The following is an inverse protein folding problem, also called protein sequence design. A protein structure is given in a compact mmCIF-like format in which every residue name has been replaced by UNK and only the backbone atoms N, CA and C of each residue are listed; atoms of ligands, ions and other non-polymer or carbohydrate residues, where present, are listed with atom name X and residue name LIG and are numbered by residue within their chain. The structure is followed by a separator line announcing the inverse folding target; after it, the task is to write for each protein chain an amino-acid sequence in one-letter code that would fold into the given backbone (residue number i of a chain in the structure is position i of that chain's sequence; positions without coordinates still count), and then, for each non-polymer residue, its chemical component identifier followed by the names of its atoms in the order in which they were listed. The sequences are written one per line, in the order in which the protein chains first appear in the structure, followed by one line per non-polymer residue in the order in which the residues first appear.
data_IF_444255728457
#
_entry.id   IF_444255728457
#
_cell.length_a   1.000
_cell.length_b   1.000
_cell.length_c   1.000
_cell.angle_alpha   90.00
_cell.angle_beta   90.00
_cell.angle_gamma   90.00
#
_symmetry.space_group_name_H-M   'P 1'
#
loop_
_entity.id
_entity.type
_entity.pdbx_description
1 polymer ?
#
# COMPACT_ATOMS: atom_id res chain seq x y z
N UNK A 1 36.14 -5.55 -5.82
CA UNK A 1 35.69 -4.30 -5.39
C UNK A 1 34.17 -3.92 -5.11
N UNK A 2 33.93 -4.10 -3.98
CA UNK A 2 33.13 -3.52 -3.48
C UNK A 2 32.40 -2.07 -2.93
N UNK A 3 31.51 -1.48 -3.48
CA UNK A 3 32.17 0.32 -3.13
C UNK A 3 30.71 0.18 -2.14
N UNK A 4 30.91 0.36 -0.70
CA UNK A 4 30.14 1.04 0.29
C UNK A 4 29.56 2.12 -0.24
N UNK A 5 28.34 2.29 -0.60
CA UNK A 5 27.01 3.45 -0.50
C UNK A 5 26.90 3.48 1.29
N UNK A 6 27.86 4.72 1.53
CA UNK A 6 27.51 5.78 2.56
C UNK A 6 26.47 6.20 2.43
N UNK A 7 25.26 6.14 3.03
CA UNK A 7 24.40 7.21 3.50
C UNK A 7 24.44 8.35 4.67
N UNK A 8 25.45 9.04 3.77
CA UNK A 8 25.69 10.63 4.86
C UNK A 8 23.74 11.06 5.58
N UNK A 9 23.72 11.11 6.74
CA UNK A 9 22.01 11.42 7.70
C UNK A 9 22.77 12.46 8.68
N UNK A 10 22.83 13.37 8.21
CA UNK A 10 23.10 14.81 9.00
C UNK A 10 21.75 14.89 9.41
N UNK A 11 21.04 14.76 10.01
CA UNK A 11 19.48 15.56 9.93
C UNK A 11 19.74 16.25 11.55
N UNK A 12 19.91 17.72 10.85
CA UNK A 12 19.82 18.77 12.47
C UNK A 12 18.60 18.88 12.92
N UNK A 13 18.50 19.31 13.74
CA UNK A 13 16.69 19.25 14.36
C UNK A 13 16.73 20.69 14.65
N UNK A 14 16.23 21.12 13.26
CA UNK A 14 15.51 22.58 12.98
C UNK A 14 14.26 22.67 12.88
N UNK A 15 13.78 23.11 14.33
CA UNK A 15 12.23 23.46 14.60
C UNK A 15 11.82 23.79 13.46
N UNK A 16 10.46 22.87 12.81
CA UNK A 16 9.85 23.92 11.75
C UNK A 16 8.80 24.63 11.32
N UNK A 17 8.85 26.03 10.66
CA UNK A 17 8.10 27.20 11.29
C UNK A 17 7.00 26.73 11.20
N UNK A 18 6.02 27.67 11.90
CA UNK A 18 4.22 27.13 11.68
C UNK A 18 3.92 27.90 10.19
N UNK A 19 3.25 26.67 10.02
CA UNK A 19 2.65 26.35 8.84
C UNK A 19 1.13 27.18 8.69
N UNK A 20 1.43 28.43 7.98
CA UNK A 20 0.06 29.19 7.42
C UNK A 20 -0.90 28.43 6.64
N UNK A 21 -2.27 27.96 7.49
CA UNK A 21 -2.84 26.80 6.75
C UNK A 21 -3.93 27.53 5.91
N UNK A 22 -3.74 28.80 5.42
CA UNK A 22 -4.63 29.70 4.53
C UNK A 22 -4.94 29.41 3.07
N UNK A 23 -3.81 28.81 2.54
CA UNK A 23 -3.70 28.62 0.84
C UNK A 23 -3.19 27.48 0.62
N UNK A 24 -3.86 26.49 1.11
CA UNK A 24 -3.48 25.06 0.37
C UNK A 24 -3.99 25.04 -0.62
N UNK A 25 -3.54 25.33 -1.86
CA UNK A 25 -3.90 25.14 -3.39
C UNK A 25 -3.58 24.52 -3.65
N UNK A 26 -4.26 23.26 -4.62
CA UNK A 26 -3.53 22.31 -4.97
C UNK A 26 -2.36 22.43 -6.11
N UNK A 27 -1.50 21.73 -5.78
CA UNK A 27 -0.35 22.62 -6.86
C UNK A 27 -0.25 21.77 -7.58
N UNK A 28 -0.67 21.50 -8.61
CA UNK A 28 -0.32 20.71 -10.22
C UNK A 28 0.50 21.18 -11.02
N UNK A 29 1.80 20.32 -11.25
CA UNK A 29 2.36 20.67 -12.31
C UNK A 29 2.17 21.42 -13.61
N UNK A 30 2.58 22.32 -13.95
CA UNK A 30 2.82 22.60 -15.34
C UNK A 30 3.99 21.81 -16.19
N UNK A 31 4.04 21.09 -17.21
CA UNK A 31 4.69 20.13 -17.31
C UNK A 31 5.42 20.87 -18.81
N UNK A 32 7.03 21.44 -18.10
CA UNK A 32 7.26 22.01 -19.31
C UNK A 32 8.51 21.23 -20.72
N UNK A 33 8.37 19.70 -20.21
CA UNK A 33 8.99 18.84 -21.40
C UNK A 33 8.11 17.66 -22.01
N UNK A 34 8.76 17.21 -22.70
CA UNK A 34 7.90 16.35 -23.75
C UNK A 34 8.14 14.63 -22.45
N UNK A 35 9.71 14.90 -22.13
CA UNK A 35 10.03 13.79 -20.97
C UNK A 35 9.02 13.00 -19.90
N UNK A 36 8.48 13.88 -19.38
CA UNK A 36 7.75 13.92 -18.53
C UNK A 36 6.32 13.73 -18.63
N UNK A 37 5.56 14.65 -19.87
CA UNK A 37 4.36 14.34 -20.75
C UNK A 37 3.70 13.12 -20.78
N UNK A 38 4.44 12.18 -21.06
CA UNK A 38 4.27 10.74 -21.61
C UNK A 38 3.10 10.40 -21.09
N UNK A 39 2.25 10.46 -19.76
CA UNK A 39 1.02 9.90 -19.56
C UNK A 39 -0.29 10.85 -20.23
N UNK A 40 0.00 12.17 -19.81
CA UNK A 40 -0.78 13.28 -20.01
C UNK A 40 -1.84 13.52 -21.87
N UNK A 41 -1.10 12.85 -22.69
CA UNK A 41 -1.74 13.12 -24.23
C UNK A 41 -2.28 11.84 -23.97
N UNK A 42 -2.61 10.67 -23.51
CA UNK A 42 -3.15 9.74 -23.30
C UNK A 42 -4.79 9.62 -22.08
N UNK A 43 -4.26 10.75 -21.30
CA UNK A 43 -4.61 10.67 -20.16
C UNK A 43 -6.02 11.56 -20.68
N UNK A 44 -5.71 12.51 -21.60
CA UNK A 44 -6.56 13.99 -22.49
C UNK A 44 -7.42 13.18 -22.88
N UNK A 45 -7.40 11.87 -23.63
CA UNK A 45 -8.34 11.15 -25.08
C UNK A 45 -9.49 10.01 -23.41
N UNK A 46 -9.01 10.30 -22.30
CA UNK A 46 -9.99 9.66 -21.08
C UNK A 46 -11.15 10.35 -21.28
N UNK A 47 -12.38 9.72 -21.25
CA UNK A 47 -13.73 10.95 -21.17
C UNK A 47 -13.39 11.37 -19.79
N UNK A 48 -14.49 12.37 -19.60
CA UNK A 48 -14.25 13.48 -18.60
C UNK A 48 -14.55 12.83 -17.22
N UNK A 49 -15.68 12.34 -17.22
CA UNK A 49 -15.86 11.72 -16.08
C UNK A 49 -14.85 10.84 -15.22
N UNK A 50 -13.30 10.38 -15.95
CA UNK A 50 -12.56 10.11 -14.98
C UNK A 50 -12.12 11.24 -14.64
N UNK A 51 -11.91 12.41 -15.18
CA UNK A 51 -11.06 13.56 -14.91
C UNK A 51 -11.24 14.52 -13.83
N UNK A 52 -12.69 14.83 -13.51
CA UNK A 52 -13.62 15.39 -12.89
C UNK A 52 -13.77 15.07 -11.22
N UNK A 53 -13.88 15.95 -10.21
CA UNK A 53 -13.98 15.30 -9.23
C UNK A 53 -15.08 14.64 -9.02
N UNK A 54 -15.23 13.78 -8.28
CA UNK A 54 -16.51 12.95 -7.44
C UNK A 54 -16.74 12.95 -5.85
N UNK A 55 -15.90 14.05 -5.29
CA UNK A 55 -15.99 14.02 -4.42
C UNK A 55 -17.71 13.66 -3.26
N UNK A 56 -18.91 14.15 -3.58
CA UNK A 56 -19.69 13.99 -3.57
C UNK A 56 -20.68 12.48 -3.83
N UNK A 57 -20.02 11.60 -4.97
CA UNK A 57 -20.63 10.32 -5.04
C UNK A 57 -19.59 9.49 -3.79
N UNK A 58 -18.97 9.47 -2.91
CA UNK A 58 -18.39 8.65 -2.18
C UNK A 58 -18.46 9.09 -0.51
N UNK A 59 -18.64 7.65 -0.24
CA UNK A 59 -18.88 7.07 1.21
C UNK A 59 -18.03 7.85 2.16
N UNK A 60 -16.83 7.94 1.77
CA UNK A 60 -15.46 7.90 2.93
C UNK A 60 -14.93 8.95 1.77
N UNK A 61 -13.66 9.73 2.00
CA UNK A 61 -12.49 10.06 1.18
C UNK A 61 -11.20 10.75 1.75
N UNK A 62 -10.68 10.71 1.22
CA UNK A 62 -9.11 11.52 1.89
C UNK A 62 -8.98 12.69 1.22
N UNK A 63 -8.31 13.70 1.85
CA UNK A 63 -8.16 14.98 0.98
C UNK A 63 -7.03 14.86 -0.67
N UNK A 64 -7.55 15.27 -1.87
CA UNK A 64 -6.42 15.06 -2.93
C UNK A 64 -5.07 15.29 -2.87
N UNK A 65 -4.72 16.54 -1.05
CA UNK A 65 -3.32 16.72 -0.80
C UNK A 65 -2.84 15.18 -0.54
N UNK A 66 -3.17 14.59 -0.04
CA UNK A 66 -2.91 13.35 0.44
C UNK A 66 -2.05 12.38 -0.95
N UNK A 67 -2.78 12.35 -2.46
CA UNK A 67 -1.99 11.89 -3.34
C UNK A 67 -1.27 12.71 -3.68
N UNK A 68 -1.19 13.76 -3.89
CA UNK A 68 -0.06 15.12 -4.61
C UNK A 68 1.12 14.78 -3.40
N UNK A 69 1.09 14.58 -2.40
CA UNK A 69 2.11 14.72 -1.20
C UNK A 69 2.61 13.44 -1.14
N UNK A 70 2.18 12.14 -1.90
CA UNK A 70 2.46 10.40 -1.85
C UNK A 70 3.26 10.58 -3.32
N UNK A 71 2.63 11.21 -4.07
CA UNK A 71 3.12 11.37 -5.22
C UNK A 71 4.48 11.54 -5.72
N UNK A 72 4.31 13.09 -5.11
CA UNK A 72 5.78 13.89 -4.95
C UNK A 72 6.80 13.54 -4.15
N UNK A 73 6.45 12.82 -3.04
CA UNK A 73 7.48 12.00 -2.07
C UNK A 73 8.33 10.60 -2.18
N UNK A 74 7.57 10.42 -3.66
CA UNK A 74 8.08 8.98 -4.13
C UNK A 74 9.08 9.02 -4.80
N UNK A 75 10.51 7.70 -3.98
CA UNK A 75 12.11 7.93 -4.90
C UNK A 75 12.26 6.48 -5.43
N UNK A 76 10.75 6.32 -6.14
CA UNK A 76 11.27 4.73 -6.98
C UNK A 76 11.07 4.84 -8.31
N UNK A 77 11.45 3.86 -9.25
CA UNK A 77 11.82 3.69 -10.89
C UNK A 77 10.36 3.43 -11.34
N UNK A 78 10.42 4.78 -12.70
CA UNK A 78 9.60 4.24 -13.53
C UNK A 78 9.62 3.61 -15.01
N UNK A 79 8.22 3.07 -15.13
CA UNK A 79 8.40 2.33 -16.49
C UNK A 79 7.61 3.37 -17.21
N UNK A 80 7.88 3.27 -18.93
CA UNK A 80 6.68 4.09 -19.50
C UNK A 80 6.45 3.03 -21.07
N UNK A 81 5.25 2.56 -21.40
CA UNK A 81 4.38 1.86 -22.47
C UNK A 81 3.99 2.55 -23.44
N UNK A 82 4.46 1.63 -24.65
CA UNK A 82 3.71 2.36 -25.59
C UNK A 82 2.02 1.80 -26.07
N UNK A 83 1.72 0.54 -25.63
CA UNK A 83 0.52 0.19 -25.57
C UNK A 83 0.78 -0.77 -24.16
N UNK A 84 -0.60 -1.53 -24.71
CA UNK A 84 -0.76 -3.02 -23.22
C UNK A 84 0.01 -4.09 -23.44
N UNK A 85 0.60 -4.47 -24.79
CA UNK A 85 1.39 -5.25 -25.04
C UNK A 85 2.47 -4.98 -25.49
N UNK A 86 3.17 -4.03 -25.51
CA UNK A 86 4.61 -3.25 -25.68
C UNK A 86 5.55 -3.91 -24.24
N UNK A 87 6.86 -3.39 -24.65
CA UNK A 87 7.56 -3.78 -23.15
C UNK A 87 7.97 -2.81 -22.74
N UNK A 88 7.74 -2.98 -21.38
CA UNK A 88 7.81 -1.50 -20.87
C UNK A 88 9.51 -1.13 -20.89
N UNK A 89 9.25 0.31 -21.24
CA UNK A 89 10.47 1.16 -21.53
C UNK A 89 10.82 1.74 -20.03
N UNK A 90 12.34 1.26 -19.42
CA UNK A 90 12.59 1.26 -17.96
C UNK A 90 12.91 2.65 -18.01
N UNK A 91 13.70 2.63 -16.90
CA UNK A 91 14.46 4.04 -16.31
C UNK A 91 13.69 5.90 -16.54
N UNK A 92 12.15 6.05 -17.55
CA UNK A 92 12.17 6.97 -17.50
C UNK A 92 11.98 7.91 -16.24
N UNK A 93 12.02 9.32 -17.03
CA UNK A 93 11.50 10.30 -15.99
C UNK A 93 10.34 10.13 -15.25
N UNK A 94 10.24 10.34 -14.04
CA UNK A 94 8.62 10.48 -12.76
C UNK A 94 7.87 11.71 -13.94
N UNK A 95 6.55 11.01 -14.22
CA UNK A 95 5.69 11.42 -14.84
C UNK A 95 5.20 13.03 -14.33
N UNK A 96 4.49 14.15 -14.99
CA UNK A 96 4.63 15.08 -14.35
C UNK A 96 2.71 15.07 -13.80
N UNK A 97 3.10 15.68 -12.66
CA UNK A 97 1.89 15.88 -11.91
C UNK A 97 0.46 17.07 -12.22
N UNK A 98 0.22 16.61 -13.51
CA UNK A 98 -1.06 17.40 -13.92
C UNK A 98 -2.17 17.08 -13.26
N UNK A 99 -2.84 17.92 -13.56
CA UNK A 99 -4.31 17.90 -12.90
C UNK A 99 -5.45 16.67 -13.00
N UNK A 100 -5.57 16.70 -14.96
CA UNK A 100 -6.05 15.15 -15.07
C UNK A 100 -4.94 14.12 -14.56
N UNK A 101 -3.75 13.90 -14.73
CA UNK A 101 -3.36 13.00 -13.84
C UNK A 101 -3.69 12.60 -12.22
N UNK A 102 -3.37 13.37 -11.83
CA UNK A 102 -3.60 13.57 -10.19
C UNK A 102 -5.32 13.22 -10.26
N UNK A 103 -5.81 14.52 -10.34
CA UNK A 103 -7.44 13.41 -10.62
C UNK A 103 -7.95 12.17 -11.23
N UNK A 104 -7.40 11.74 -12.02
CA UNK A 104 -7.46 10.44 -12.58
C UNK A 104 -6.87 9.06 -11.58
N UNK A 105 -5.78 9.38 -10.70
CA UNK A 105 -5.41 8.51 -9.56
C UNK A 105 -6.17 8.63 -8.48
N UNK A 106 -6.62 9.41 -8.37
CA UNK A 106 -7.54 9.87 -6.64
C UNK A 106 -8.95 9.61 -6.96
N UNK A 107 -9.62 9.93 -8.27
CA UNK A 107 -11.21 9.25 -8.63
C UNK A 107 -10.90 7.82 -8.59
N UNK A 108 -9.99 7.06 -9.55
CA UNK A 108 -9.90 5.66 -9.19
C UNK A 108 -9.83 5.28 -8.18
N UNK A 109 -8.79 5.52 -7.13
CA UNK A 109 -8.76 4.88 -6.07
C UNK A 109 -10.09 4.92 -5.05
N UNK A 110 -10.96 6.46 -4.79
CA UNK A 110 -11.38 6.30 -4.44
C UNK A 110 -12.85 6.05 -4.58
N UNK A 111 -13.10 5.49 -6.33
CA UNK A 111 -14.07 4.68 -6.45
C UNK A 111 -13.80 3.48 -6.33
N UNK A 112 -12.50 2.59 -6.22
CA UNK A 112 -12.60 1.28 -5.61
C UNK A 112 -12.71 1.15 -3.99
N UNK A 113 -12.19 1.96 -3.56
CA UNK A 113 -12.53 2.32 -2.14
C UNK A 113 -14.11 2.33 -1.72
N UNK A 114 -14.81 3.24 -2.45
CA UNK A 114 -16.14 3.57 -2.52
C UNK A 114 -17.25 2.01 -2.51
N UNK A 115 -16.83 1.31 -4.44
CA UNK A 115 -17.35 0.58 -4.55
C UNK A 115 -17.20 -0.20 -3.23
N UNK A 116 -16.24 -1.25 -3.23
CA UNK A 116 -16.57 -2.14 -2.13
C UNK A 116 -16.38 -2.01 -0.74
N UNK A 117 -16.57 -1.01 -0.25
CA UNK A 117 -16.74 -0.43 1.28
C UNK A 117 -15.61 -0.47 2.07
N UNK A 118 -14.54 -0.32 1.48
CA UNK A 118 -13.29 -0.02 2.12
C UNK A 118 -13.45 1.50 2.34
N UNK A 119 -12.53 2.01 3.63
CA UNK A 119 -11.99 3.13 3.96
C UNK A 119 -10.69 3.29 3.27
N UNK A 120 -10.61 4.40 2.17
CA UNK A 120 -9.23 5.36 1.75
C UNK A 120 -8.35 5.26 2.70
N UNK A 121 -8.19 5.58 3.85
CA UNK A 121 -7.06 6.17 5.28
C UNK A 121 -6.69 4.83 5.37
N UNK A 122 -7.14 3.48 5.72
CA UNK A 122 -6.68 2.33 5.69
C UNK A 122 -6.02 1.61 4.66
N UNK A 123 -6.02 2.28 3.32
CA UNK A 123 -4.91 2.24 2.31
C UNK A 123 -4.18 2.97 1.93
N UNK A 124 -4.27 3.88 2.19
CA UNK A 124 -3.32 5.37 2.02
C UNK A 124 -2.03 4.78 1.42
N UNK A 125 -1.34 4.15 3.49
CA UNK A 125 0.04 3.98 3.73
C UNK A 125 0.51 2.78 2.14
N UNK A 126 -0.27 1.86 1.64
CA UNK A 126 0.11 0.58 1.16
C UNK A 126 0.55 1.67 -0.35
N UNK A 127 -0.25 2.70 -0.94
CA UNK A 127 -0.13 2.80 -1.76
C UNK A 127 0.75 4.01 -2.23
N UNK A 128 1.05 4.54 -0.80
CA UNK A 128 2.14 5.64 -0.91
C UNK A 128 3.38 5.07 -0.61
N UNK A 129 3.25 3.66 0.18
CA UNK A 129 4.68 3.19 0.24
C UNK A 129 5.11 2.17 -1.28
N UNK A 130 4.35 1.60 -1.80
CA UNK A 130 4.31 0.74 -3.27
C UNK A 130 4.57 1.78 -4.33
N UNK A 131 3.95 2.63 -4.53
CA UNK A 131 4.01 3.68 -6.15
C UNK A 131 4.06 4.76 -5.54
N UNK A 132 3.84 5.45 -4.48
CA UNK A 132 3.54 6.69 -4.05
C UNK A 132 2.14 7.14 -4.89
N UNK A 133 1.36 6.64 -5.51
CA UNK A 133 0.20 6.73 -5.87
C UNK A 133 0.46 7.00 -7.78
N UNK A 134 1.76 6.73 -7.95
CA UNK A 134 2.07 6.27 -9.40
C UNK A 134 1.71 5.22 -10.00
N UNK A 135 0.85 5.52 -11.39
CA UNK A 135 0.29 4.77 -12.22
C UNK A 135 1.05 3.63 -13.12
N UNK A 136 2.68 4.12 -13.04
CA UNK A 136 3.52 3.63 -13.81
C UNK A 136 5.07 3.57 -13.03
N UNK A 137 4.41 3.29 -11.85
CA UNK A 137 5.81 2.86 -10.88
C UNK A 137 6.12 1.83 -11.43
N UNK A 138 7.49 1.40 -10.74
CA UNK A 138 8.07 0.00 -11.14
C UNK A 138 9.17 -0.32 -10.23
N UNK A 139 9.20 -1.68 -9.46
CA UNK A 139 10.30 -2.13 -8.94
C UNK A 139 10.92 -1.72 -9.43
N UNK A 140 12.61 -1.71 -9.04
CA UNK A 140 14.58 -2.03 -9.23
C UNK A 140 14.43 -3.35 -9.57
N UNK A 141 13.65 -4.62 -9.38
CA UNK A 141 13.84 -5.88 -10.61
C UNK A 141 12.94 -5.83 -11.52
N UNK A 142 12.51 -4.63 -12.20
CA UNK A 142 11.52 -4.62 -13.35
C UNK A 142 10.35 -6.04 -12.94
N UNK A 143 10.01 -6.94 -11.84
CA UNK A 143 8.95 -7.73 -11.66
C UNK A 143 7.67 -7.05 -11.00
N UNK A 144 7.88 -5.43 -10.23
CA UNK A 144 6.61 -5.11 -9.80
C UNK A 144 6.27 -3.96 -9.98
N UNK A 145 4.93 -4.37 -11.08
CA UNK A 145 4.67 -2.89 -11.79
C UNK A 145 3.22 -2.12 -11.40
N UNK A 146 2.80 -1.33 -11.21
CA UNK A 146 1.47 0.15 -11.48
C UNK A 146 1.66 0.40 -10.33
N UNK A 147 0.26 1.13 -9.69
CA UNK A 147 0.14 2.01 -8.66
C UNK A 147 0.18 0.77 -7.39
N UNK A 148 -0.40 0.18 -7.88
CA UNK A 148 -0.58 -1.24 -6.74
C UNK A 148 0.97 -2.76 -6.38
N UNK A 149 1.91 -2.07 -7.37
CA UNK A 149 3.07 -3.08 -7.67
C UNK A 149 2.97 -4.27 -7.32
N UNK A 150 1.79 -5.04 -8.40
CA UNK A 150 1.77 -6.30 -8.52
C UNK A 150 3.37 -7.14 -8.29
N UNK A 151 3.70 -7.83 -7.51
CA UNK A 151 4.38 -9.27 -8.18
C UNK A 151 3.31 -10.59 -9.25
N UNK A 152 4.69 -10.87 -9.91
CA UNK A 152 3.92 -12.08 -10.85
C UNK A 152 3.05 -13.02 -10.11
N UNK A 153 3.54 -13.90 -8.52
CA UNK A 153 2.60 -14.38 -7.88
C UNK A 153 1.17 -14.25 -7.45
N UNK A 154 1.36 -12.82 -7.42
CA UNK A 154 0.28 -11.91 -6.76
C UNK A 154 -0.55 -12.17 -7.95
N UNK A 155 -0.33 -11.88 -9.33
CA UNK A 155 -1.20 -12.01 -10.26
C UNK A 155 -1.45 -13.63 -10.60
N UNK A 156 -0.71 -14.29 -10.51
CA UNK A 156 -0.99 -15.67 -11.04
C UNK A 156 -2.47 -15.89 -9.43
N UNK A 157 -2.27 -15.69 -8.34
CA UNK A 157 -3.47 -16.14 -7.46
C UNK A 157 -4.57 -15.28 -7.62
N UNK A 158 -4.93 -14.05 -8.25
CA UNK A 158 -6.34 -13.19 -8.60
C UNK A 158 -6.51 -14.27 -9.69
N UNK A 159 -5.63 -14.50 -10.71
CA UNK A 159 -6.23 -15.25 -11.72
C UNK A 159 -6.70 -16.49 -11.37
N UNK A 160 -6.45 -17.31 -10.52
CA UNK A 160 -6.98 -18.23 -10.15
C UNK A 160 -8.82 -18.35 -9.56
N UNK A 161 -9.17 -19.52 -9.26
CA UNK A 161 -10.45 -19.80 -8.98
C UNK A 161 -11.50 -19.33 -9.28
N UNK A 162 -11.64 -18.51 -10.88
CA UNK A 162 -12.32 -17.78 -11.02
C UNK A 162 -13.15 -16.48 -10.74
N UNK A 163 -12.03 -16.39 -9.70
CA UNK A 163 -12.42 -15.21 -8.46
C UNK A 163 -12.75 -13.57 -9.61
N UNK A 164 -11.83 -13.51 -10.45
CA UNK A 164 -12.58 -12.45 -11.17
C UNK A 164 -13.83 -11.90 -11.97
N UNK A 165 -14.32 -13.52 -12.58
CA UNK A 165 -15.71 -13.27 -12.91
C UNK A 165 -16.55 -12.88 -11.89
N UNK A 166 -16.15 -13.52 -10.39
CA UNK A 166 -17.23 -13.46 -9.32
C UNK A 166 -16.72 -12.33 -9.04
N UNK A 167 -15.96 -10.82 -8.80
CA UNK A 167 -15.79 -9.92 -8.04
C UNK A 167 -16.67 -8.86 -9.35
N UNK A 168 -16.63 -9.37 -10.82
CA UNK A 168 -16.86 -8.74 -12.14
C UNK A 168 -18.48 -8.91 -11.75
N UNK A 169 -19.28 -10.06 -11.87
CA UNK A 169 -20.49 -10.09 -10.86
C UNK A 169 -20.82 -9.09 -10.05
N UNK A 170 -20.43 -8.98 -8.75
CA UNK A 170 -20.71 -8.03 -8.16
C UNK A 170 -20.64 -6.52 -8.46
N UNK A 171 -19.47 -6.33 -9.53
CA UNK A 171 -19.80 -4.77 -9.65
C UNK A 171 -20.87 -4.42 -10.81
N UNK A 172 -21.33 -5.31 -10.98
CA UNK A 172 -22.46 -5.61 -12.55
C UNK A 172 -23.48 -5.24 -11.76
N UNK A 173 -23.58 -6.04 -10.89
CA UNK A 173 -24.68 -6.13 -10.09
C UNK A 173 -24.90 -5.04 -9.13
N UNK A 174 -24.22 -3.81 -9.04
CA UNK A 174 -23.91 -2.66 -7.85
C UNK A 174 -24.74 -1.39 -8.31
N UNK A 175 -25.17 -0.99 -7.89
CA UNK A 175 -25.99 0.57 -7.67
C UNK A 175 -25.46 1.52 -7.84
N UNK A 176 -24.27 1.27 -6.91
CA UNK A 176 -23.03 2.33 -6.72
C UNK A 176 -22.63 3.25 -8.15
N UNK A 177 -22.58 4.75 -8.14
CA UNK A 177 -22.07 5.13 -9.21
C UNK A 177 -20.30 4.80 -9.37
N UNK A 178 -19.68 4.79 -8.42
CA UNK A 178 -18.34 4.14 -8.43
C UNK A 178 -17.86 2.98 -9.06
N UNK A 179 -18.58 1.72 -8.78
CA UNK A 179 -18.54 0.56 -9.16
C UNK A 179 -19.18 0.65 -10.96
N UNK A 180 -20.65 1.40 -11.13
CA UNK A 180 -20.30 1.86 -12.52
C UNK A 180 -19.40 2.32 -13.50
N UNK A 181 -18.71 3.15 -13.13
CA UNK A 181 -17.31 3.42 -13.52
C UNK A 181 -16.35 3.05 -13.77
N UNK A 182 -15.70 1.58 -12.41
CA UNK A 182 -14.94 0.99 -12.86
C UNK A 182 -15.16 -0.29 -14.02
N UNK A 183 -16.60 -0.57 -14.03
CA UNK A 183 -17.12 -0.95 -15.34
C UNK A 183 -16.59 -0.59 -16.63
N UNK A 184 -17.55 0.26 -16.67
CA UNK A 184 -16.87 0.98 -18.43
C UNK A 184 -16.15 1.19 -18.49
N UNK A 185 -14.93 1.39 -18.06
CA UNK A 185 -13.37 1.62 -18.27
C UNK A 185 -12.59 0.11 -18.16
N UNK A 186 -12.90 -0.91 -17.51
CA UNK A 186 -12.20 -2.42 -17.19
C UNK A 186 -12.58 -2.98 -18.67
N UNK A 187 -13.08 -2.86 -19.37
CA UNK A 187 -13.68 -3.72 -21.10
C UNK A 187 -14.20 -5.23 -20.43
N UNK A 188 -13.73 -6.08 -21.47
CA UNK A 188 -13.89 -7.29 -21.32
C UNK A 188 -12.16 -7.73 -20.45
N UNK A 189 -12.55 -8.25 -19.16
CA UNK A 189 -11.66 -9.01 -18.32
C UNK A 189 -11.03 -10.09 -19.07
N UNK A 190 -9.79 -9.69 -20.17
CA UNK A 190 -8.80 -10.06 -20.49
C UNK A 190 -7.83 -10.87 -19.46
N UNK A 191 -8.06 -12.10 -19.12
CA UNK A 191 -7.23 -12.38 -17.84
C UNK A 191 -5.61 -13.08 -18.73
N UNK A 192 -5.38 -12.42 -19.93
CA UNK A 192 -4.41 -12.99 -20.16
C UNK A 192 -3.25 -11.79 -20.22
N UNK A 193 -4.22 -10.47 -20.07
CA UNK A 193 -3.44 -9.15 -20.11
C UNK A 193 -2.51 -9.12 -18.83
N UNK A 194 -3.18 -9.89 -17.82
CA UNK A 194 -2.09 -10.08 -16.49
C UNK A 194 -0.71 -10.93 -16.81
N UNK A 195 -0.31 -11.25 -17.83
CA UNK A 195 1.13 -12.04 -17.76
C UNK A 195 2.05 -11.48 -17.33
N UNK A 196 2.76 -12.10 -16.62
CA UNK A 196 4.37 -11.26 -16.73
C UNK A 196 4.83 -10.62 -17.88
N UNK A 197 4.50 -11.31 -18.90
CA UNK A 197 5.22 -10.98 -20.36
C UNK A 197 4.44 -9.73 -20.79
N UNK A 198 3.13 -9.34 -20.06
CA UNK A 198 2.10 -7.70 -20.48
C UNK A 198 2.37 -6.48 -19.34
N UNK A 199 3.17 -7.09 -19.23
CA UNK A 199 3.52 -6.01 -17.34
C UNK A 199 3.21 -4.63 -18.05
N UNK A 200 3.14 -4.09 -19.14
CA UNK A 200 2.28 -3.04 -19.90
C UNK A 200 0.83 -2.59 -19.57
N UNK A 201 -0.11 -3.60 -19.38
CA UNK A 201 -1.67 -3.61 -19.05
C UNK A 201 -1.48 -3.10 -18.19
N UNK A 202 -0.39 -3.17 -17.03
CA UNK A 202 -0.58 -3.18 -15.62
C UNK A 202 -0.87 -1.32 -15.25
N UNK A 203 -0.04 -0.42 -16.18
CA UNK A 203 0.50 0.91 -16.32
C UNK A 203 0.07 1.55 -17.24
N UNK A 204 -0.94 1.23 -18.80
CA UNK A 204 -1.39 1.43 -19.97
C UNK A 204 -2.16 2.09 -19.88
N UNK A 205 -2.51 3.56 -19.47
CA UNK A 205 -3.79 4.04 -20.02
C UNK A 205 -4.87 3.62 -21.29
N UNK A 206 -5.55 3.75 -21.09
CA UNK A 206 -7.06 4.19 -20.65
C UNK A 206 -7.43 3.34 -19.48
N UNK A 207 -6.99 1.68 -19.37
CA UNK A 207 -7.41 1.00 -18.32
C UNK A 207 -7.08 1.05 -16.64
N UNK A 208 -5.74 1.59 -16.75
CA UNK A 208 -5.27 2.22 -15.37
C UNK A 208 -5.25 3.47 -15.34
N UNK A 209 -5.05 3.64 -13.79
CA UNK A 209 -5.41 3.03 -12.31
C UNK A 209 -6.47 2.41 -12.20
N UNK A 210 -7.53 1.82 -12.75
CA UNK A 210 -8.95 1.11 -12.05
C UNK A 210 -8.47 -0.05 -12.17
N UNK A 211 -8.07 -0.71 -13.07
CA UNK A 211 -7.58 -2.30 -13.61
C UNK A 211 -6.25 -2.72 -12.35
N UNK A 212 -5.53 -1.71 -11.94
CA UNK A 212 -4.82 -2.08 -11.20
C UNK A 212 -5.02 -1.96 -9.66
N UNK A 213 -6.04 -0.93 -9.60
CA UNK A 213 -6.66 -0.95 -8.26
C UNK A 213 -8.03 -2.15 -8.02
N UNK A 214 -8.40 -2.57 -8.68
CA UNK A 214 -9.89 -3.30 -8.63
C UNK A 214 -8.79 -4.30 -8.32
N UNK A 215 -7.39 -5.28 -9.55
CA UNK A 215 -6.58 -6.28 -8.60
C UNK A 215 -6.13 -6.10 -7.74
N UNK A 216 -5.29 -4.76 -6.78
CA UNK A 216 -5.82 -4.92 -5.23
C UNK A 216 -6.70 -5.08 -4.72
N UNK A 217 -7.71 -4.66 -4.69
CA UNK A 217 -8.69 -5.52 -4.23
C UNK A 217 -8.92 -6.45 -4.11
N UNK A 218 -8.91 -7.60 -5.04
CA UNK A 218 -8.86 -9.03 -5.59
C UNK A 218 -8.15 -9.53 -4.52
N UNK A 219 -6.65 -9.52 -4.68
CA UNK A 219 -5.74 -9.59 -4.37
C UNK A 219 -5.82 -9.88 -2.85
N UNK A 220 -6.00 -8.41 -2.10
CA UNK A 220 -6.30 -8.17 -0.85
C UNK A 220 -7.66 -8.92 0.12
N UNK A 221 -8.77 -9.36 -1.08
CA UNK A 221 -10.04 -9.73 -0.44
C UNK A 221 -9.34 -11.55 -0.73
N UNK A 222 -8.29 -12.17 -1.51
CA UNK A 222 -7.74 -13.55 -1.35
C UNK A 222 -6.88 -13.70 -0.38
N UNK A 223 -6.55 -12.93 0.04
CA UNK A 223 -5.13 -12.51 0.77
C UNK A 223 -6.01 -12.62 1.95
N UNK A 224 -7.40 -11.63 2.31
CA UNK A 224 -8.26 -11.60 3.25
C UNK A 224 -9.25 -12.92 3.73
N UNK A 225 -9.61 -13.68 2.83
CA UNK A 225 -10.61 -15.13 2.70
C UNK A 225 -9.36 -16.21 2.89
N UNK A 226 -8.20 -15.91 2.43
CA UNK A 226 -7.21 -17.30 2.84
C UNK A 226 -6.16 -17.11 4.04
N UNK A 227 -5.78 -15.64 4.39
CA UNK A 227 -5.93 -15.23 5.82
C UNK A 227 -6.78 -15.77 6.69
N UNK A 228 -8.21 -15.64 6.30
CA UNK A 228 -8.89 -15.40 7.48
C UNK A 228 -9.21 -16.85 7.95
N UNK A 229 -9.08 -17.80 6.98
CA UNK A 229 -9.35 -19.31 7.20
C UNK A 229 -7.73 -19.84 7.63
N UNK A 230 -7.26 -19.36 7.31
CA UNK A 230 -5.80 -20.04 8.05
C UNK A 230 -5.48 -19.07 9.11
N UNK A 231 -5.70 -18.16 9.22
CA UNK A 231 -5.76 -17.78 10.99
C UNK A 231 -6.82 -18.14 11.85
N UNK A 232 -8.11 -18.26 11.29
CA UNK A 232 -8.93 -19.05 11.79
C UNK A 232 -8.38 -20.96 12.58
N UNK A 233 -8.00 -21.40 11.36
CA UNK A 233 -7.48 -22.80 11.50
C UNK A 233 -6.13 -22.48 12.22
N UNK A 234 -4.95 -21.81 12.27
CA UNK A 234 -4.09 -21.78 12.49
C UNK A 234 -3.48 -21.24 14.10
N UNK A 235 -4.87 -20.24 14.62
CA UNK A 235 -5.34 -19.13 15.52
C UNK A 235 -5.91 -20.33 16.25
N UNK A 236 -6.95 -21.17 15.93
CA UNK A 236 -7.41 -21.74 16.62
C UNK A 236 -6.19 -23.07 17.57
N UNK A 237 -4.96 -22.67 17.20
CA UNK A 237 -3.84 -23.88 17.86
C UNK A 237 -3.16 -22.47 18.84
N UNK A 238 -3.45 -20.57 18.91
CA UNK A 238 -3.20 -19.81 19.26
C UNK A 238 -3.58 -19.36 20.46
N UNK A 239 -3.90 -19.72 21.36
CA UNK A 239 -4.85 -19.47 22.48
C UNK A 239 -4.74 -18.02 22.74
N UNK A 240 -3.38 -17.84 23.22
CA UNK A 240 -3.20 -16.43 24.03
C UNK A 240 -3.41 -15.38 22.71
N UNK A 241 -3.46 -15.47 21.83
CA UNK A 241 -3.99 -14.07 20.75
C UNK A 241 -5.51 -14.31 20.66
N UNK A 242 -6.35 -14.97 20.38
CA UNK A 242 -7.70 -14.94 20.13
C UNK A 242 -8.44 -13.96 20.69
N UNK A 243 -8.41 -13.57 21.45
CA UNK A 243 -9.16 -12.73 22.36
C UNK A 243 -8.66 -10.75 21.75
N UNK A 244 -7.40 -11.11 20.80
CA UNK A 244 -6.85 -9.81 20.20
C UNK A 244 -7.30 -9.74 18.73
N UNK A 245 -7.28 -10.78 18.50
CA UNK A 245 -7.88 -10.95 16.79
C UNK A 245 -9.11 -10.62 15.92
N UNK A 246 -9.33 -9.23 16.38
CA UNK A 246 -10.72 -8.62 15.75
C UNK A 246 -10.58 -8.13 14.36
N UNK A 247 -12.13 -8.18 13.61
CA UNK A 247 -11.80 -8.53 12.40
C UNK A 247 -10.86 -6.98 11.78
N UNK A 248 -10.98 -5.99 12.65
CA UNK A 248 -9.66 -4.86 12.51
C UNK A 248 -8.55 -5.17 12.44
N UNK A 249 -8.17 -6.02 13.43
CA UNK A 249 -6.89 -6.60 13.67
C UNK A 249 -6.29 -7.48 12.26
N UNK A 250 -7.08 -8.57 12.21
CA UNK A 250 -7.65 -9.32 11.01
C UNK A 250 -6.78 -8.84 9.60
N UNK A 251 -7.61 -7.75 8.97
CA UNK A 251 -7.11 -6.72 8.52
C UNK A 251 -5.66 -6.03 8.26
N UNK A 252 -5.64 -5.76 8.99
CA UNK A 252 -4.09 -4.82 9.82
C UNK A 252 -3.07 -6.37 9.07
N UNK A 253 -3.23 -7.66 9.36
CA UNK A 253 -2.16 -8.59 9.24
C UNK A 253 -2.49 -9.07 8.04
N UNK A 254 -3.62 -8.51 7.31
CA UNK A 254 -3.68 -9.01 5.70
C UNK A 254 -2.98 -7.97 5.10
N UNK A 255 -2.54 -6.96 5.75
CA UNK A 255 -1.93 -5.44 4.47
C UNK A 255 -0.30 -5.83 5.43
N UNK A 256 0.02 -6.51 6.46
CA UNK A 256 1.60 -6.99 6.18
C UNK A 256 1.94 -8.24 5.54
N UNK A 257 0.65 -9.08 5.23
CA UNK A 257 0.78 -10.46 4.61
C UNK A 257 0.75 -9.91 3.40
N UNK A 258 0.41 -9.06 2.41
CA UNK A 258 0.53 -8.42 1.14
C UNK A 258 2.35 -8.25 1.10
N UNK A 259 2.77 -8.12 1.81
CA UNK A 259 4.44 -7.88 1.59
C UNK A 259 5.31 -8.76 1.74
N UNK A 260 4.83 -9.63 2.89
CA UNK A 260 5.69 -10.77 3.26
C UNK A 260 5.25 -12.15 3.28
N UNK A 261 3.81 -12.14 2.75
CA UNK A 261 3.61 -13.26 2.36
C UNK A 261 2.86 -14.03 3.20
N UNK A 262 1.88 -14.41 3.41
CA UNK A 262 1.04 -15.67 4.43
C UNK A 262 1.80 -16.43 5.71
N UNK A 263 3.04 -16.99 4.95
CA UNK A 263 4.18 -18.18 5.50
C UNK A 263 4.59 -17.22 6.78
N UNK A 264 4.89 -15.64 5.79
CA UNK A 264 5.98 -14.82 6.81
C UNK A 264 5.18 -14.30 8.05
N UNK A 265 3.67 -14.25 8.14
CA UNK A 265 3.15 -13.42 9.13
C UNK A 265 2.87 -14.32 9.89
N UNK A 266 2.94 -15.47 9.33
CA UNK A 266 2.02 -17.05 10.13
C UNK A 266 3.43 -17.23 11.14
N UNK A 267 4.43 -17.39 10.82
CA UNK A 267 5.68 -17.33 11.76
C UNK A 267 5.73 -15.99 12.96
N UNK A 268 5.61 -15.37 12.22
CA UNK A 268 5.44 -13.82 13.16
C UNK A 268 4.49 -13.99 14.43
N UNK A 269 3.76 -14.15 14.03
CA UNK A 269 2.55 -14.49 15.08
C UNK A 269 2.71 -15.67 15.98
N UNK A 270 3.03 -17.00 15.62
CA UNK A 270 3.30 -18.10 16.28
C UNK A 270 5.02 -17.33 17.37
N UNK A 271 5.54 -17.27 16.99
CA UNK A 271 6.75 -16.88 17.46
C UNK A 271 6.48 -15.69 18.58
N UNK A 272 5.40 -14.17 18.30
CA UNK A 272 5.01 -13.72 19.27
C UNK A 272 3.79 -14.20 20.34
N UNK A 273 3.18 -15.35 20.23
CA UNK A 273 2.04 -16.25 20.79
C UNK A 273 3.08 -17.10 21.90
N UNK A 274 4.37 -17.81 21.17
CA UNK A 274 5.32 -17.92 22.30
C UNK A 274 5.85 -17.11 22.96
N UNK A 275 6.42 -16.27 22.93
CA UNK A 275 6.69 -15.34 23.52
C UNK A 275 6.06 -14.75 24.62
N UNK A 276 4.37 -14.44 23.91
CA UNK A 276 3.61 -13.87 25.46
C UNK A 276 3.14 -15.19 25.77
N UNK A 277 3.02 -16.52 26.10
CA UNK A 277 3.44 -17.52 26.63
C UNK A 277 4.26 -18.21 27.31
N UNK A 278 5.82 -17.55 26.95
CA UNK A 278 7.13 -17.64 27.91
C UNK A 278 6.77 -16.69 28.85
N UNK A 279 5.90 -15.47 29.05
CA UNK A 279 5.94 -14.47 29.87
C UNK A 279 4.30 -14.53 30.68
N UNK A 280 3.65 -15.77 30.66
CA UNK A 280 2.66 -15.48 31.19
C UNK A 280 1.74 -14.73 31.13
N UNK A 281 1.73 -14.17 29.56
CA UNK A 281 0.70 -12.99 29.05
C UNK A 281 -0.07 -13.81 28.27
N UNK A 282 -1.31 -13.05 28.00
CA UNK A 282 -2.28 -12.89 26.86
C UNK A 282 -2.10 -12.06 26.29
N UNK A 283 -2.22 -11.83 24.82
CA UNK A 283 -2.18 -11.28 23.96
C UNK A 283 -3.38 -10.05 23.80
N UNK A 284 -3.49 -8.81 23.98
CA UNK A 284 -4.51 -7.89 23.74
C UNK A 284 -4.40 -7.46 22.35
N UNK A 285 -5.92 -7.20 21.97
CA UNK A 285 -6.10 -5.94 20.90
C UNK A 285 -4.89 -4.59 20.68
N UNK A 286 -4.76 -4.04 21.77
CA UNK A 286 -3.79 -2.96 21.43
C UNK A 286 -2.05 -3.47 21.06
N UNK A 287 -1.92 -5.11 21.52
CA UNK A 287 -0.73 -5.67 21.42
C UNK A 287 -0.61 -5.94 20.17
N UNK A 288 -1.87 -6.16 19.16
CA UNK A 288 -1.67 -6.81 17.96
C UNK A 288 -1.99 -5.40 17.11
N UNK A 289 -2.14 -4.30 17.56
CA UNK A 289 -2.45 -2.92 16.56
C UNK A 289 -1.48 -2.21 16.54
N UNK A 290 -1.17 -2.70 14.82
CA UNK A 290 0.08 -1.85 14.39
C UNK A 290 0.01 -0.09 15.03
N UNK A 291 -1.34 0.43 14.27
CA UNK A 291 -1.64 1.62 14.39
C UNK A 291 -0.83 2.51 15.71
N UNK A 292 -1.56 2.09 17.03
CA UNK A 292 -0.83 2.36 18.52
C UNK A 292 0.67 1.88 18.52
N UNK A 293 1.03 1.05 17.84
CA UNK A 293 2.42 -0.25 18.27
C UNK A 293 3.75 1.00 17.23
N UNK A 294 2.99 1.68 15.82
CA UNK A 294 4.66 2.04 15.11
C UNK A 294 5.37 3.42 15.63
N UNK A 295 4.52 4.14 16.46
CA UNK A 295 5.41 4.71 17.44
C UNK A 295 6.52 4.42 18.38
N UNK A 296 6.17 2.95 18.96
CA UNK A 296 6.96 2.71 19.66
C UNK A 296 8.10 1.81 19.30
N UNK A 297 7.59 1.24 17.72
CA UNK A 297 8.39 0.75 17.18
C UNK A 297 9.89 1.92 16.44
N UNK A 298 9.27 2.55 16.49
CA UNK A 298 10.38 3.64 15.93
C UNK A 298 11.69 3.91 16.90
N UNK A 299 11.05 3.58 17.95
CA UNK A 299 12.23 3.80 19.08
C UNK A 299 12.95 2.74 19.01
N UNK A 300 12.50 1.73 18.44
CA UNK A 300 13.77 0.62 18.32
C UNK A 300 14.21 0.96 16.98
N UNK A 301 13.34 1.21 15.64
CA UNK A 301 14.18 1.05 14.65
C UNK A 301 15.43 2.44 14.61
N UNK A 302 15.62 3.49 15.45
CA UNK A 302 16.57 4.66 15.79
C UNK A 302 18.05 3.73 16.19
N UNK A 303 17.58 2.74 17.19
CA UNK A 303 18.83 1.74 17.34
C UNK A 303 19.78 1.24 16.70
N UNK A 304 20.72 1.52 16.68
CA UNK A 304 22.00 0.78 15.80
C UNK A 304 21.78 -0.65 15.66
N UNK A 305 21.98 -1.42 14.91
CA UNK A 305 21.85 -2.59 14.42
C UNK A 305 22.25 -3.53 15.43
N UNK A 306 23.64 -3.03 16.69
CA UNK A 306 24.13 -4.04 17.32
C UNK A 306 22.97 -4.15 18.77
N UNK A 307 22.27 -3.07 18.77
CA UNK A 307 21.14 -3.08 19.71
C UNK A 307 20.40 -3.58 19.74
N UNK A 308 19.80 -3.56 18.62
CA UNK A 308 18.75 -4.43 17.86
C UNK A 308 18.86 -6.28 18.07
N UNK A 309 20.02 -6.31 18.11
CA UNK A 309 20.74 -7.86 18.06
C UNK A 309 20.20 -7.65 20.24
N UNK A 310 21.19 -7.11 20.56
CA UNK A 310 20.91 -7.11 22.39
C UNK A 310 19.48 -7.16 22.71
N UNK A 311 18.64 -6.36 21.88
CA UNK A 311 16.87 -6.83 22.08
C UNK A 311 16.18 -8.45 21.87
N UNK A 312 17.06 -8.53 20.96
CA UNK A 312 16.58 -9.86 20.32
C UNK A 312 16.93 -10.90 21.31
N UNK A 313 18.45 -10.74 21.47
CA UNK A 313 18.78 -11.74 22.97
C UNK A 313 18.25 -11.56 24.27
N UNK A 314 17.48 -10.38 24.55
CA UNK A 314 16.85 -9.68 25.68
C UNK A 314 15.80 -10.64 26.06
N UNK A 315 14.61 -10.60 24.97
CA UNK A 315 13.63 -11.69 24.25
C UNK A 315 13.70 -13.08 24.67
N UNK A 316 15.11 -14.00 24.25
CA UNK A 316 15.11 -14.84 24.44
C UNK A 316 15.40 -15.46 26.05
N UNK A 317 16.22 -14.33 26.92
CA UNK A 317 16.63 -14.39 28.17
C UNK A 317 15.41 -13.76 29.18
N UNK A 318 13.89 -13.48 28.19
CA UNK A 318 12.86 -12.83 28.86
C UNK A 318 12.94 -12.03 29.83
N UNK A 319 13.72 -10.97 29.51
CA UNK A 319 14.10 -9.71 30.25
C UNK A 319 13.34 -8.48 29.59
N UNK A 320 12.63 -8.77 27.97
CA UNK A 320 11.64 -7.91 27.79
C UNK A 320 10.68 -8.50 28.04
N UNK A 321 9.54 -8.02 28.75
CA UNK A 321 8.55 -8.47 29.27
C UNK A 321 6.95 -7.81 28.79
N UNK A 322 6.81 -6.83 27.72
CA UNK A 322 6.24 -6.27 27.12
C UNK A 322 6.19 -5.34 25.66
N UNK A 323 7.26 -6.28 24.96
CA UNK A 323 6.89 -6.13 23.82
C UNK A 323 4.85 -6.29 23.37
N UNK A 324 4.98 -4.77 21.73
CA UNK A 324 3.66 -5.71 21.34
C UNK A 324 4.48 -6.22 20.16
N UNK A 325 3.24 -6.86 19.20
CA UNK A 325 3.55 -7.67 17.93
C UNK A 325 4.37 -6.51 16.74
N UNK A 326 4.22 -5.50 16.96
CA UNK A 326 5.10 -4.54 15.53
C UNK A 326 6.74 -4.17 15.90
N UNK A 327 6.44 -4.10 16.99
CA UNK A 327 7.81 -4.36 18.02
C UNK A 327 8.53 -5.62 17.88
N UNK A 328 8.18 -6.56 18.37
CA UNK A 328 8.53 -7.93 18.14
C UNK A 328 8.88 -8.14 16.56
N UNK A 329 8.02 -7.63 15.68
CA UNK A 329 8.35 -8.25 14.31
C UNK A 329 9.39 -7.04 13.86
N UNK A 330 9.71 -6.10 14.15
CA UNK A 330 11.03 -5.51 13.76
C UNK A 330 11.90 -6.03 14.39
N UNK A 331 12.11 -6.77 15.55
CA UNK A 331 13.28 -7.27 16.30
C UNK A 331 13.71 -8.35 15.54
N UNK A 332 12.75 -8.66 14.88
CA UNK A 332 12.57 -9.69 13.91
C UNK A 332 13.08 -9.67 12.55
N UNK A 333 13.51 -8.92 12.11
CA UNK A 333 13.62 -8.12 10.82
C UNK A 333 12.32 -8.07 9.89
N UNK A 334 11.01 -7.69 10.09
CA UNK A 334 10.03 -7.25 9.60
C UNK A 334 10.20 -5.98 8.58
N UNK A 335 11.17 -5.92 8.32
CA UNK A 335 11.45 -4.66 7.27
C UNK A 335 10.48 -3.85 7.12
N UNK A 336 9.00 -4.27 5.93
CA UNK A 336 7.72 -3.68 5.69
C UNK A 336 7.00 -2.82 7.13
N UNK A 337 7.12 -3.54 8.18
CA UNK A 337 6.33 -2.68 9.32
C UNK A 337 7.51 -1.58 9.52
N UNK A 338 8.82 -1.22 9.73
CA UNK A 338 9.33 -0.13 9.25
C UNK A 338 9.33 0.94 8.55
N UNK A 339 8.89 0.34 7.43
CA UNK A 339 8.81 1.41 6.45
C UNK A 339 7.26 1.83 6.62
N UNK A 340 6.39 0.82 7.03
CA UNK A 340 4.86 1.60 7.78
C UNK A 340 5.25 2.47 8.47
N UNK A 341 6.00 2.64 9.64
CA UNK A 341 6.37 3.19 10.75
C UNK A 341 6.89 4.73 10.20
N UNK A 342 7.90 4.77 9.36
CA UNK A 342 8.81 5.70 8.91
C UNK A 342 7.97 6.73 8.03
N UNK A 343 7.38 6.27 7.36
CA UNK A 343 6.18 6.71 5.75
C UNK A 343 5.01 7.28 6.74
N UNK A 344 3.87 6.60 7.67
CA UNK A 344 3.33 6.74 8.58
C UNK A 344 3.54 8.02 9.38
N UNK A 345 5.15 8.00 10.00
CA UNK A 345 5.38 9.78 10.84
C UNK A 345 5.87 10.53 9.37
N UNK A 346 6.47 10.11 8.87
CA UNK A 346 6.59 11.38 7.40
C UNK A 346 5.28 11.89 7.10
N UNK A 347 3.95 11.19 6.92
CA UNK A 347 3.10 11.79 6.69
C UNK A 347 2.04 12.25 7.68
N UNK A 348 2.32 12.06 8.99
CA UNK A 348 1.48 12.82 10.39
C UNK A 348 2.06 14.03 10.55
N UNK A 349 3.81 14.11 10.45
CA UNK A 349 4.12 15.25 10.62
C UNK A 349 3.86 16.51 9.31
N UNK A 350 3.83 15.88 8.57
CA UNK A 350 3.43 16.99 6.96
C UNK A 350 1.64 17.12 6.78
N UNK A 351 1.08 16.40 7.33
CA UNK A 351 -0.45 16.47 7.01
C UNK A 351 -1.04 15.69 8.10
N UNK A 352 -0.88 15.61 9.15
CA UNK A 352 -1.59 15.11 10.50
C UNK A 352 -2.55 13.91 9.68
N UNK A 353 -3.59 13.59 10.78
CA UNK A 353 -4.42 12.08 10.91
C UNK A 353 -5.44 12.38 9.23
N UNK A 354 -5.02 13.25 8.29
CA UNK A 354 -5.80 13.79 7.40
C UNK A 354 -5.99 12.55 6.00
N UNK A 355 -4.77 11.42 6.00
CA UNK A 355 -4.70 11.09 5.34
C UNK A 355 -4.81 9.57 5.30
N UNK A 356 -3.73 8.96 6.62
CA UNK A 356 -4.01 7.93 7.11
C UNK A 356 -4.62 7.77 8.66
N UNK A 357 -5.45 7.02 8.64
CA UNK A 357 -6.00 6.65 10.42
C UNK A 357 -4.75 5.86 11.56
N UNK A 358 -3.38 5.68 10.62
CA UNK A 358 -2.75 5.33 11.31
C UNK A 358 -1.57 6.46 12.63
#
# INVERSE_FOLDING_TARGET
MHTNNVIDRNISSASAPAVDNSKNRYAFEQCATEKRNYLENKIAQMPEEYLRPHNSDWTTSIPLKCIQFAQRNFNGNFAQCDDEESKPKLTVYRPCQTENYTHLVYNAFHDVMDCFNLDPKEFYLQFMIESGFHINAFNKTGMDSGIAQFTANGIKKVISKNRISRTREALLSSSRPSCSRISSTMGAFDITSFSVERRCAMIAVPQNPYRSMFFNYIHTMLDQIELKSDVERELSTLESLKPALTDRIKRQLVYLAYNRGMTGIKRLLVGYSDYKKSMKQTATEQDLDLNQNLARVKKILRAEPEKREILARAIKKGKLNKLSFAEYAVIHKATYVADMVATQDYVQRQLGDQCSRF
#
